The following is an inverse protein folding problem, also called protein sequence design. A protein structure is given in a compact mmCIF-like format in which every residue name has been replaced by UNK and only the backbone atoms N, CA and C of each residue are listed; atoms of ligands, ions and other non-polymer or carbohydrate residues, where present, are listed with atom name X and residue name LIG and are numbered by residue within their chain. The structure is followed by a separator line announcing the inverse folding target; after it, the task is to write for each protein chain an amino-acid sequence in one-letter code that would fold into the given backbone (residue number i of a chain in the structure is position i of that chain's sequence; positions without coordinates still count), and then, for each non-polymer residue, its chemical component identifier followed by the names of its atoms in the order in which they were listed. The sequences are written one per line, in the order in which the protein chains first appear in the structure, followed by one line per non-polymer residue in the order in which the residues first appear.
data_IF_809599677390
#
_entry.id   IF_809599677390
#
_cell.length_a   1.000
_cell.length_b   1.000
_cell.length_c   1.000
_cell.angle_alpha   90.00
_cell.angle_beta   90.00
_cell.angle_gamma   90.00
#
_symmetry.space_group_name_H-M   'P 1'
#
loop_
_entity.id
_entity.type
_entity.pdbx_description
1 polymer ?
#
# COMPACT_ATOMS: atom_id res chain seq x y z
N UNK A 1 52.25 38.22 -20.49
CA UNK A 1 51.45 38.78 -22.04
C UNK A 1 49.96 38.32 -21.43
N UNK A 2 49.64 39.30 -20.75
CA UNK A 2 48.77 40.06 -21.59
C UNK A 2 47.58 39.86 -22.08
N UNK A 3 46.27 39.35 -21.02
CA UNK A 3 45.47 40.60 -20.98
C UNK A 3 44.16 40.94 -22.47
N UNK A 4 43.26 40.64 -21.69
CA UNK A 4 41.82 41.79 -22.59
C UNK A 4 40.49 40.79 -21.85
N UNK A 5 39.81 40.60 -20.83
CA UNK A 5 38.94 42.05 -20.69
C UNK A 5 37.95 42.56 -21.61
N UNK A 6 36.98 42.48 -21.33
CA UNK A 6 35.27 43.09 -21.42
C UNK A 6 34.31 42.59 -20.64
N UNK A 7 33.37 43.11 -19.39
CA UNK A 7 33.27 44.43 -19.67
C UNK A 7 31.92 45.26 -20.22
N UNK A 8 30.71 45.33 -19.90
CA UNK A 8 29.92 45.39 -18.74
C UNK A 8 27.93 45.44 -19.43
N UNK A 9 27.23 44.91 -18.37
CA UNK A 9 26.49 46.18 -18.02
C UNK A 9 25.35 45.69 -16.50
N UNK A 10 25.24 46.42 -15.89
CA UNK A 10 24.69 46.46 -14.66
C UNK A 10 23.15 47.38 -15.01
N UNK A 11 21.91 46.81 -14.89
CA UNK A 11 21.16 47.67 -14.49
C UNK A 11 20.48 47.66 -13.34
N UNK A 12 20.64 48.67 -12.17
CA UNK A 12 20.33 49.04 -11.56
C UNK A 12 19.05 49.80 -11.30
N UNK A 13 17.52 49.65 -11.64
CA UNK A 13 16.79 50.45 -10.99
C UNK A 13 16.12 49.96 -9.67
N UNK A 14 15.89 51.03 -8.97
CA UNK A 14 15.41 50.37 -7.24
C UNK A 14 13.94 50.92 -7.84
N UNK A 15 13.27 50.47 -6.90
CA UNK A 15 12.69 51.35 -5.76
C UNK A 15 11.29 51.00 -5.20
N UNK A 16 11.07 51.06 -3.65
CA UNK A 16 10.27 50.89 -2.94
C UNK A 16 10.05 49.79 -1.78
N UNK A 17 10.63 49.37 -0.97
CA UNK A 17 10.27 49.16 0.31
C UNK A 17 8.77 49.82 0.81
N UNK A 18 8.03 48.76 1.52
CA UNK A 18 7.22 49.49 2.26
C UNK A 18 7.20 48.59 3.82
N UNK A 19 8.01 49.52 4.56
CA UNK A 19 7.96 49.92 6.00
C UNK A 19 6.72 49.48 6.57
N UNK A 20 6.79 48.34 8.14
CA UNK A 20 5.70 48.61 8.95
C UNK A 20 4.24 48.80 8.65
N UNK A 21 3.32 47.98 8.36
CA UNK A 21 2.16 47.71 9.84
C UNK A 21 2.61 46.05 10.54
N UNK A 22 3.36 45.97 11.55
CA UNK A 22 2.81 45.38 12.38
C UNK A 22 2.03 46.11 13.96
N UNK A 23 1.24 46.47 13.70
CA UNK A 23 -0.08 46.79 15.11
C UNK A 23 0.15 45.56 15.81
N UNK A 24 0.97 45.87 17.11
CA UNK A 24 0.65 45.46 18.39
C UNK A 24 -0.46 44.16 18.66
N UNK A 25 -0.39 42.73 18.54
CA UNK A 25 -0.92 41.89 18.85
C UNK A 25 -0.42 41.59 20.57
N UNK A 26 -0.89 42.09 21.49
CA UNK A 26 -0.82 42.17 22.83
C UNK A 26 -0.53 40.80 23.73
N UNK A 27 0.72 40.80 23.86
CA UNK A 27 1.25 39.18 24.01
C UNK A 27 0.28 39.25 25.62
N UNK A 28 -0.88 38.78 25.45
CA UNK A 28 -1.47 38.29 26.56
C UNK A 28 -0.92 36.91 27.17
N UNK A 29 -0.27 36.72 28.48
CA UNK A 29 0.83 35.69 29.23
C UNK A 29 -0.30 34.30 29.05
N UNK A 30 -0.19 34.04 28.09
CA UNK A 30 -0.74 32.74 28.51
C UNK A 30 0.09 31.60 28.89
N UNK A 31 -0.27 30.94 30.34
CA UNK A 31 0.03 30.36 31.18
C UNK A 31 0.46 28.85 31.04
N UNK A 32 1.50 28.06 30.76
CA UNK A 32 1.98 27.07 30.54
C UNK A 32 0.78 25.96 31.09
N UNK A 33 0.29 26.35 32.11
CA UNK A 33 0.04 25.52 33.66
C UNK A 33 -1.65 25.13 33.15
N UNK A 34 -2.16 25.27 31.81
CA UNK A 34 -3.70 25.31 31.73
C UNK A 34 -3.86 24.16 30.25
N UNK A 35 -3.49 23.38 29.89
CA UNK A 35 -3.80 22.44 28.96
C UNK A 35 -4.44 21.61 29.74
N UNK A 36 -6.12 22.11 29.95
CA UNK A 36 -6.85 20.79 30.31
C UNK A 36 -6.70 19.39 29.23
N UNK A 37 -6.36 18.72 29.88
CA UNK A 37 -6.75 17.37 29.65
C UNK A 37 -8.16 17.00 29.73
N UNK A 38 -8.61 17.35 28.92
CA UNK A 38 -10.34 17.12 29.32
C UNK A 38 -10.42 15.46 29.30
N UNK A 39 -10.44 14.71 29.83
CA UNK A 39 -10.78 13.51 30.11
C UNK A 39 -12.14 13.02 29.19
N UNK A 40 -12.73 12.79 28.06
CA UNK A 40 -13.88 13.39 27.27
C UNK A 40 -14.54 12.09 28.49
N UNK A 41 -15.86 12.23 29.22
CA UNK A 41 -16.24 11.45 30.01
C UNK A 41 -16.99 10.50 29.19
N UNK A 42 -16.33 9.61 29.04
CA UNK A 42 -17.27 8.46 27.79
C UNK A 42 -18.82 8.31 27.99
N UNK A 43 -19.16 8.83 29.17
CA UNK A 43 -21.13 8.59 29.38
C UNK A 43 -21.20 10.09 28.76
N UNK A 44 -20.82 11.17 29.03
CA UNK A 44 -21.22 12.31 28.44
C UNK A 44 -22.20 12.63 27.20
N UNK A 45 -21.48 11.72 26.18
CA UNK A 45 -22.08 11.75 25.00
C UNK A 45 -23.37 11.19 24.75
N UNK A 46 -24.06 12.20 24.32
CA UNK A 46 -25.82 11.84 23.82
C UNK A 46 -26.08 10.23 23.22
N UNK A 47 -27.29 9.77 23.73
CA UNK A 47 -27.45 8.52 23.28
C UNK A 47 -27.82 7.90 21.91
N UNK A 48 -27.27 8.99 21.05
CA UNK A 48 -27.98 8.94 19.44
C UNK A 48 -26.54 8.19 18.77
N UNK A 49 -26.65 8.48 17.14
CA UNK A 49 -25.68 8.02 16.26
C UNK A 49 -24.17 8.70 16.59
N UNK A 50 -24.49 10.05 16.96
CA UNK A 50 -23.44 10.98 17.08
C UNK A 50 -22.70 11.04 18.01
N UNK A 51 -23.27 10.30 19.23
CA UNK A 51 -22.69 10.01 20.52
C UNK A 51 -21.68 8.80 20.12
N UNK A 52 -22.48 7.47 19.62
CA UNK A 52 -21.78 6.63 19.35
C UNK A 52 -20.53 6.74 18.82
N UNK A 53 -20.49 7.78 17.56
CA UNK A 53 -19.17 7.71 17.09
C UNK A 53 -18.28 8.61 17.50
N UNK A 54 -18.26 9.60 18.31
CA UNK A 54 -17.93 10.31 19.69
C UNK A 54 -17.27 9.30 20.37
N UNK A 55 -17.98 8.44 21.03
CA UNK A 55 -16.95 7.44 21.50
C UNK A 55 -16.31 6.68 21.50
N UNK A 56 -16.87 6.38 20.37
CA UNK A 56 -15.55 5.45 19.20
C UNK A 56 -14.09 6.37 18.93
N UNK A 57 -14.24 7.41 18.45
CA UNK A 57 -13.61 8.22 18.42
C UNK A 57 -12.35 8.37 19.24
N UNK A 58 -13.14 8.30 20.30
CA UNK A 58 -12.19 8.55 22.22
C UNK A 58 -11.61 7.79 22.46
N UNK A 59 -12.09 6.11 22.35
CA UNK A 59 -11.64 5.16 22.41
C UNK A 59 -10.30 4.76 21.86
N UNK A 60 -10.51 4.85 20.25
CA UNK A 60 -9.32 4.91 19.20
C UNK A 60 -7.95 5.46 19.80
N UNK A 61 -8.29 6.82 19.80
CA UNK A 61 -7.27 8.43 20.11
C UNK A 61 -7.14 7.65 21.92
N UNK A 62 -7.01 7.06 22.58
CA UNK A 62 -7.30 7.11 24.09
C UNK A 62 -6.06 5.79 24.10
N UNK A 63 -7.06 4.94 23.51
CA UNK A 63 -6.23 3.02 23.49
C UNK A 63 -6.05 2.82 22.53
N UNK A 64 -5.63 3.34 21.20
CA UNK A 64 -5.08 2.79 20.15
C UNK A 64 -5.89 1.99 19.21
N UNK A 65 -5.13 1.25 17.78
CA UNK A 65 -6.36 1.11 17.11
C UNK A 65 -6.55 -0.09 17.39
N UNK A 66 -6.05 -1.25 18.56
CA UNK A 66 -6.94 -2.29 19.14
C UNK A 66 -8.13 -2.20 20.16
N UNK A 67 -7.99 -0.89 20.26
CA UNK A 67 -9.39 -0.90 21.07
C UNK A 67 -10.70 -0.68 20.21
N UNK A 68 -10.83 -0.95 19.29
CA UNK A 68 -12.06 -1.03 18.50
C UNK A 68 -12.07 -2.28 17.31
N UNK A 69 -13.18 -2.94 17.46
CA UNK A 69 -13.37 -4.37 16.81
C UNK A 69 -13.53 -3.60 15.42
N UNK A 70 -13.76 -5.22 14.75
CA UNK A 70 -13.72 -4.82 12.69
C UNK A 70 -14.35 -4.48 12.15
N UNK A 71 -15.66 -4.44 12.83
CA UNK A 71 -16.60 -3.65 12.60
C UNK A 71 -17.14 -2.81 13.14
N UNK A 72 -16.50 -1.84 13.92
CA UNK A 72 -16.28 -0.58 14.72
C UNK A 72 -15.15 0.06 13.59
N UNK A 73 -14.09 -0.50 13.31
CA UNK A 73 -13.23 -0.07 12.41
C UNK A 73 -13.91 0.51 11.10
N UNK A 74 -14.31 -0.49 10.44
CA UNK A 74 -15.47 -0.28 8.86
C UNK A 74 -16.16 0.58 9.36
N UNK A 75 -17.22 0.89 10.76
CA UNK A 75 -18.20 2.13 10.79
C UNK A 75 -17.13 3.30 10.93
N UNK A 76 -16.07 3.41 11.44
CA UNK A 76 -15.65 4.93 11.96
C UNK A 76 -15.09 4.90 10.57
N UNK A 77 -14.75 3.89 8.79
CA UNK A 77 -14.05 4.68 7.82
C UNK A 77 -16.12 4.94 7.48
N UNK A 78 -16.61 4.35 7.31
CA UNK A 78 -17.93 4.47 7.02
C UNK A 78 -18.38 6.00 7.17
N UNK A 79 -18.48 6.52 8.78
CA UNK A 79 -18.99 7.41 9.04
C UNK A 79 -18.16 8.73 8.27
N UNK A 80 -17.24 8.57 7.71
CA UNK A 80 -16.57 9.39 7.09
C UNK A 80 -17.16 10.21 5.70
N UNK A 81 -17.50 8.61 5.08
CA UNK A 81 -17.76 9.16 3.38
C UNK A 81 -19.30 8.69 3.41
N UNK A 82 -19.87 8.72 4.48
CA UNK A 82 -21.61 8.13 4.18
C UNK A 82 -22.29 9.22 5.53
N UNK A 83 -21.89 10.19 5.71
CA UNK A 83 -22.80 11.16 7.08
C UNK A 83 -24.42 10.90 7.14
N UNK A 84 -25.12 10.80 7.96
CA UNK A 84 -26.26 10.10 8.32
C UNK A 84 -27.09 9.12 7.77
N UNK A 85 -26.29 7.86 7.77
CA UNK A 85 -26.41 6.97 7.55
C UNK A 85 -26.17 5.93 8.40
N UNK A 86 -26.85 5.06 9.06
CA UNK A 86 -26.95 3.62 9.75
C UNK A 86 -25.72 2.95 8.99
N UNK A 87 -24.57 3.62 9.84
CA UNK A 87 -22.98 2.44 9.41
C UNK A 87 -22.97 1.05 10.07
N UNK A 88 -23.97 1.06 10.68
CA UNK A 88 -23.26 -0.35 11.55
C UNK A 88 -24.27 -1.68 10.89
N UNK A 89 -25.14 -1.41 10.17
CA UNK A 89 -26.03 -2.30 9.75
C UNK A 89 -25.01 -2.17 8.28
N UNK A 90 -24.47 -1.68 7.10
CA UNK A 90 -23.46 -1.64 6.41
C UNK A 90 -22.19 -2.23 6.97
N UNK A 91 -21.69 -2.03 8.00
CA UNK A 91 -20.60 -2.83 8.79
C UNK A 91 -20.53 -4.49 8.83
N UNK A 92 -21.58 -4.71 9.71
CA UNK A 92 -22.38 -5.72 9.83
C UNK A 92 -22.72 -6.18 8.50
N UNK A 93 -23.45 -6.06 7.54
CA UNK A 93 -23.27 -7.22 6.23
C UNK A 93 -21.98 -6.85 5.26
N UNK A 94 -21.00 -6.13 5.51
CA UNK A 94 -19.70 -6.25 4.89
C UNK A 94 -19.05 -7.69 5.22
N UNK A 95 -18.95 -7.58 6.74
CA UNK A 95 -18.24 -9.01 7.16
C UNK A 95 -18.95 -9.72 7.68
N UNK A 96 -20.57 -10.01 7.54
CA UNK A 96 -20.94 -11.05 7.20
C UNK A 96 -20.55 -11.54 6.03
N UNK A 97 -20.91 -10.76 4.85
CA UNK A 97 -20.28 -11.46 3.32
C UNK A 97 -19.08 -11.89 3.11
N UNK A 98 -18.09 -10.91 3.99
CA UNK A 98 -16.55 -11.71 3.28
C UNK A 98 -15.67 -12.04 4.43
N UNK A 99 -16.53 -12.37 5.69
CA UNK A 99 -15.61 -13.23 6.78
C UNK A 99 -15.14 -12.12 7.72
N UNK A 100 -14.22 -11.21 6.93
CA UNK A 100 -13.18 -10.28 7.78
C UNK A 100 -12.77 -9.11 7.72
N UNK A 101 -12.36 -8.47 8.45
CA UNK A 101 -11.77 -6.32 7.77
C UNK A 101 -10.91 -6.84 6.43
N UNK A 102 -9.95 -7.80 6.78
CA UNK A 102 -8.82 -7.31 5.67
C UNK A 102 -10.05 -7.99 4.30
N UNK A 103 -10.74 -9.22 3.88
CA UNK A 103 -11.10 -9.63 3.04
C UNK A 103 -12.46 -8.08 2.84
N UNK A 104 -13.32 -7.45 3.49
CA UNK A 104 -13.90 -6.61 3.25
C UNK A 104 -13.19 -5.22 2.65
N UNK A 105 -11.92 -5.17 2.72
CA UNK A 105 -11.06 -3.62 2.29
C UNK A 105 -10.82 -4.32 0.89
N UNK A 106 -10.37 -5.63 1.06
CA UNK A 106 -9.77 -6.17 -0.95
C UNK A 106 -10.58 -6.63 -1.55
N UNK A 107 -12.18 -6.80 -1.25
CA UNK A 107 -12.95 -7.34 -2.11
C UNK A 107 -13.32 -6.51 -3.17
N UNK A 108 -13.68 -6.79 -4.57
CA UNK A 108 -13.61 -6.36 -5.79
C UNK A 108 -14.86 -5.16 -5.70
N UNK A 109 -14.42 -3.90 -6.37
CA UNK A 109 -15.31 -2.98 -6.41
C UNK A 109 -17.03 -3.40 -6.94
N UNK A 110 -16.87 -4.60 -7.80
CA UNK A 110 -18.02 -5.34 -7.91
C UNK A 110 -19.05 -6.02 -7.22
N UNK A 111 -17.90 -6.95 -6.05
CA UNK A 111 -18.75 -7.05 -5.39
C UNK A 111 -19.29 -6.38 -4.61
N UNK A 112 -18.53 -5.06 -3.95
CA UNK A 112 -18.64 -4.10 -3.18
C UNK A 112 -20.07 -3.48 -2.95
N UNK A 113 -19.82 -2.97 -4.59
CA UNK A 113 -21.29 -2.57 -5.16
C UNK A 113 -22.97 -3.57 -4.98
N UNK A 114 -22.73 -4.97 -4.35
CA UNK A 114 -23.54 -6.03 -4.28
C UNK A 114 -23.75 -5.91 -3.11
N UNK A 115 -23.59 -4.74 -1.61
CA UNK A 115 -23.49 -4.60 -0.88
C UNK A 115 -24.92 -3.08 -0.13
N UNK A 116 -26.04 -3.60 0.30
CA UNK A 116 -27.03 -2.82 0.32
C UNK A 116 -26.33 -1.32 1.43
N UNK A 117 -26.59 -0.19 1.13
CA UNK A 117 -26.35 1.26 1.44
C UNK A 117 -24.88 1.54 1.66
N UNK A 118 -24.04 1.01 0.72
CA UNK A 118 -23.05 1.36 1.24
C UNK A 118 -22.43 2.49 -0.01
N UNK A 119 -23.04 2.44 -0.89
CA UNK A 119 -22.98 3.18 -1.91
C UNK A 119 -21.29 4.00 -2.66
N UNK A 120 -21.09 4.83 -3.54
CA UNK A 120 -19.78 4.56 -4.17
C UNK A 120 -18.67 5.66 -3.22
N UNK A 121 -18.98 6.40 -2.29
CA UNK A 121 -18.73 6.96 -1.31
C UNK A 121 -18.14 6.05 -0.32
N UNK A 122 -18.60 5.19 0.30
CA UNK A 122 -18.31 3.77 1.29
C UNK A 122 -17.04 2.85 0.48
N UNK A 123 -17.63 2.83 -0.49
CA UNK A 123 -16.80 2.06 -1.57
C UNK A 123 -15.55 2.80 -1.83
N UNK A 124 -15.09 3.53 -1.70
CA UNK A 124 -14.47 4.84 -2.36
C UNK A 124 -13.41 4.69 -0.68
N UNK A 125 -13.65 4.87 0.10
CA UNK A 125 -13.52 5.21 1.15
C UNK A 125 -12.65 3.67 1.74
N UNK A 126 -13.02 2.29 1.63
CA UNK A 126 -12.65 1.06 2.18
C UNK A 126 -11.46 0.59 1.19
N UNK A 127 -11.55 1.00 -0.15
CA UNK A 127 -10.75 1.54 -1.51
C UNK A 127 -9.46 2.10 -1.17
N UNK A 128 -9.45 3.20 -0.67
CA UNK A 128 -8.94 4.25 -0.12
C UNK A 128 -7.59 3.75 0.87
N UNK A 129 -8.56 3.17 2.16
CA UNK A 129 -7.50 2.48 3.05
C UNK A 129 -6.91 1.22 3.24
N UNK A 130 -7.39 0.05 2.10
CA UNK A 130 -6.62 -1.13 1.22
C UNK A 130 -5.41 -0.03 0.49
N UNK A 131 -5.73 0.70 -0.33
CA UNK A 131 -4.58 1.19 -1.07
C UNK A 131 -3.40 2.06 -0.33
N UNK A 132 -3.79 2.77 0.74
CA UNK A 132 -2.71 3.05 1.88
C UNK A 132 -1.81 2.39 2.54
N UNK A 133 -2.65 1.31 3.48
CA UNK A 133 -1.94 0.20 3.82
C UNK A 133 -0.64 -0.81 2.90
N UNK A 134 -1.58 -0.95 0.98
CA UNK A 134 -0.13 -1.30 0.78
C UNK A 134 0.99 -0.92 -0.02
N UNK A 135 0.25 0.41 0.45
CA UNK A 135 1.81 1.65 -0.12
C UNK A 135 2.73 1.79 1.78
N UNK A 136 2.18 2.05 2.40
CA UNK A 136 2.86 1.61 4.11
C UNK A 136 3.82 0.54 3.47
N UNK A 137 3.17 -0.85 3.41
CA UNK A 137 3.89 -1.85 3.21
C UNK A 137 4.77 -1.97 2.23
N UNK A 138 4.24 -1.98 1.00
CA UNK A 138 5.84 -1.24 0.19
C UNK A 138 6.64 -0.58 -0.03
N UNK A 139 6.73 0.37 0.91
CA UNK A 139 7.42 1.66 1.41
C UNK A 139 8.22 0.48 2.14
N UNK A 140 8.38 0.04 3.45
CA UNK A 140 9.44 -0.68 4.17
C UNK A 140 9.85 -1.62 3.69
N UNK A 141 9.54 -2.49 1.89
CA UNK A 141 10.21 -3.44 1.63
C UNK A 141 10.98 -2.85 0.62
N UNK A 142 10.86 -1.73 0.61
CA UNK A 142 11.79 -0.68 -0.93
C UNK A 142 13.04 0.01 -0.03
N UNK A 143 13.30 0.09 1.18
CA UNK A 143 13.97 0.97 2.06
C UNK A 143 15.09 0.15 2.60
N UNK A 144 14.95 -1.78 2.33
CA UNK A 144 15.55 -2.55 2.88
C UNK A 144 16.07 -3.46 2.04
N UNK A 145 17.38 -4.14 2.16
CA UNK A 145 17.23 -4.81 1.77
C UNK A 145 16.41 -6.08 1.47
N UNK A 146 16.05 -6.69 0.57
CA UNK A 146 14.96 -7.98 0.37
C UNK A 146 15.09 -9.23 0.99
N UNK A 147 16.38 -9.46 0.82
CA UNK A 147 16.96 -10.74 1.58
C UNK A 147 17.08 -10.52 3.09
N UNK A 148 17.26 -9.56 3.27
CA UNK A 148 17.35 -9.46 4.76
C UNK A 148 16.08 -9.12 5.93
N UNK A 149 14.96 -9.43 4.49
CA UNK A 149 13.54 -8.46 5.19
C UNK A 149 12.64 -9.22 4.77
N UNK A 150 12.91 -10.87 4.43
CA UNK A 150 12.26 -11.87 3.84
C UNK A 150 10.71 -12.03 4.00
N UNK A 151 10.36 -11.74 5.63
CA UNK A 151 9.26 -11.59 6.40
C UNK A 151 8.04 -10.58 5.73
N UNK A 152 8.94 -9.01 5.95
CA UNK A 152 8.33 -8.11 5.04
C UNK A 152 7.58 -8.10 3.78
N UNK A 153 8.60 -8.34 2.75
CA UNK A 153 8.27 -9.23 1.35
C UNK A 153 7.10 -9.96 1.26
N UNK A 154 6.87 -11.11 2.10
CA UNK A 154 5.74 -12.07 2.04
C UNK A 154 4.91 -11.57 2.71
N UNK A 155 4.79 -10.64 3.92
CA UNK A 155 3.75 -10.30 4.15
C UNK A 155 2.63 -8.86 3.36
N UNK A 156 4.03 -8.00 2.37
CA UNK A 156 3.32 -7.43 1.88
C UNK A 156 2.91 -8.19 0.06
N UNK A 157 3.64 -8.61 -0.63
CA UNK A 157 2.64 -9.91 -1.26
C UNK A 157 1.93 -10.57 -1.05
N UNK A 158 1.61 -11.19 0.26
CA UNK A 158 0.44 -12.07 0.92
C UNK A 158 -0.94 -10.58 0.79
N UNK A 159 -0.49 -9.75 1.40
CA UNK A 159 -1.52 -8.37 1.30
C UNK A 159 -1.60 -7.76 0.11
N UNK A 160 -1.23 -8.08 -0.83
CA UNK A 160 -1.10 -7.30 -2.04
C UNK A 160 -1.77 -8.44 -3.36
N UNK A 161 -1.82 -10.21 -3.32
CA UNK A 161 -1.85 -10.90 -4.23
C UNK A 161 -2.43 -12.05 -3.48
N UNK A 162 -2.44 -12.37 -2.53
CA UNK A 162 -3.32 -13.17 -1.89
C UNK A 162 -5.16 -13.32 -1.84
N UNK A 163 -5.25 -12.58 -2.49
CA UNK A 163 -7.10 -11.97 -2.35
C UNK A 163 -7.40 -11.94 -3.19
N UNK A 164 -6.14 -11.68 -4.87
CA UNK A 164 -6.68 -11.10 -6.03
C UNK A 164 -7.45 -12.50 -6.76
N UNK A 165 -8.38 -12.29 -7.51
CA UNK A 165 -9.40 -13.07 -7.87
C UNK A 165 -8.45 -13.82 -9.71
N UNK A 166 -8.05 -12.83 -10.05
CA UNK A 166 -7.29 -12.90 -11.42
C UNK A 166 -5.56 -13.23 -10.94
N UNK A 167 -4.94 -14.27 -11.61
CA UNK A 167 -3.47 -14.39 -11.59
C UNK A 167 -3.03 -13.33 -12.11
N UNK A 168 -1.74 -12.57 -11.18
CA UNK A 168 -1.11 -11.86 -11.62
C UNK A 168 0.65 -12.39 -11.14
N UNK A 169 0.89 -12.43 -12.61
CA UNK A 169 2.20 -12.30 -12.36
C UNK A 169 3.13 -11.04 -12.26
N UNK A 170 4.08 -10.88 -11.67
CA UNK A 170 5.22 -9.77 -10.95
C UNK A 170 6.62 -10.28 -11.11
N UNK A 171 7.22 -9.19 -11.54
CA UNK A 171 8.89 -8.88 -11.01
C UNK A 171 9.49 -8.20 -10.46
N UNK A 172 9.96 -8.47 -9.11
CA UNK A 172 10.55 -7.84 -8.41
C UNK A 172 11.86 -7.65 -8.69
N UNK A 173 12.46 -6.48 -9.54
CA UNK A 173 14.01 -6.22 -9.97
C UNK A 173 14.72 -5.58 -8.71
N UNK A 174 16.17 -6.22 -8.42
CA UNK A 174 16.45 -5.62 -7.64
C UNK A 174 17.93 -5.29 -8.42
N UNK A 175 18.87 -4.61 -7.06
CA UNK A 175 20.18 -4.10 -7.07
C UNK A 175 21.50 -5.06 -6.64
N UNK A 176 22.73 -4.39 -6.79
CA UNK A 176 23.40 -5.18 -5.95
C UNK A 176 23.39 -5.41 -5.13
N UNK A 177 22.57 -4.63 -3.83
CA UNK A 177 22.57 -4.74 -2.72
C UNK A 177 21.23 -5.38 -2.05
N UNK A 178 20.96 -5.82 -3.15
CA UNK A 178 19.87 -6.35 -3.04
C UNK A 178 18.69 -5.41 -2.44
N UNK A 179 18.25 -4.67 -3.11
CA UNK A 179 17.25 -3.38 -2.31
C UNK A 179 16.26 -3.66 -3.50
N UNK A 180 14.67 -3.89 -3.52
CA UNK A 180 14.18 -3.34 -4.45
C UNK A 180 14.04 -1.81 -4.66
N UNK A 181 14.27 -2.22 -6.45
CA UNK A 181 14.42 -0.96 -7.66
C UNK A 181 12.85 -0.81 -8.01
N UNK A 182 12.16 -1.64 -8.29
CA UNK A 182 10.76 -1.71 -8.93
C UNK A 182 9.93 -3.19 -8.60
N UNK A 183 8.60 -3.02 -8.38
CA UNK A 183 7.70 -4.35 -8.52
C UNK A 183 7.22 -3.84 -9.83
N UNK A 184 6.79 -4.41 -10.46
CA UNK A 184 6.11 -4.43 -11.68
C UNK A 184 5.56 -5.44 -11.99
N UNK A 185 4.01 -5.62 -12.21
CA UNK A 185 3.06 -7.06 -12.95
C UNK A 185 3.39 -6.85 -14.06
N UNK A 186 4.07 -8.40 -15.11
CA UNK A 186 3.97 -8.28 -16.52
C UNK A 186 2.37 -8.75 -16.78
N UNK A 187 2.06 -7.89 -17.77
CA UNK A 187 1.16 -8.51 -18.27
C UNK A 187 -0.15 -8.72 -17.67
N UNK A 188 -0.93 -6.96 -18.30
CA UNK A 188 -2.82 -6.66 -17.70
C UNK A 188 -3.50 -7.92 -19.14
N UNK A 189 -3.71 -8.85 -19.05
CA UNK A 189 -4.72 -9.75 -20.07
C UNK A 189 -5.54 -10.89 -19.68
N UNK A 190 -6.36 -11.32 -20.26
CA UNK A 190 -8.08 -11.52 -20.21
C UNK A 190 -8.00 -12.91 -19.42
N UNK A 191 -9.30 -13.46 -19.07
CA UNK A 191 -9.06 -14.75 -17.92
C UNK A 191 -8.45 -16.00 -17.95
N UNK A 192 -7.96 -16.08 -18.50
CA UNK A 192 -7.03 -17.44 -19.35
C UNK A 192 -5.26 -17.11 -19.36
N UNK A 193 -4.86 -16.58 -18.74
CA UNK A 193 -3.00 -16.51 -18.93
C UNK A 193 -2.95 -15.16 -19.64
N UNK A 194 -1.89 -14.40 -19.62
CA UNK A 194 -1.05 -13.57 -20.48
C UNK A 194 0.35 -14.48 -20.24
N UNK A 195 1.35 -14.88 -21.00
CA UNK A 195 2.25 -15.60 -21.30
C UNK A 195 3.19 -14.56 -20.77
N UNK A 196 3.64 -14.94 -19.64
CA UNK A 196 5.48 -14.04 -19.44
C UNK A 196 6.07 -14.24 -20.37
N UNK A 197 7.04 -13.29 -21.15
CA UNK A 197 7.58 -13.83 -22.24
C UNK A 197 9.15 -13.23 -21.20
N UNK A 198 10.16 -14.18 -21.01
CA UNK A 198 11.29 -13.92 -20.63
C UNK A 198 12.35 -13.21 -21.23
N UNK A 199 12.02 -12.99 -22.48
CA UNK A 199 12.51 -11.44 -23.29
C UNK A 199 12.48 -10.06 -22.47
N UNK A 200 10.92 -10.45 -22.20
CA UNK A 200 10.52 -9.20 -21.63
C UNK A 200 10.90 -8.56 -20.17
N UNK A 201 11.16 -9.94 -19.71
CA UNK A 201 11.61 -9.82 -18.32
C UNK A 201 12.69 -9.05 -18.52
N UNK A 202 13.88 -9.93 -19.06
CA UNK A 202 15.26 -9.46 -19.28
C UNK A 202 15.35 -8.16 -19.53
N UNK A 203 14.75 -7.75 -20.70
CA UNK A 203 14.71 -6.45 -21.28
C UNK A 203 14.48 -5.38 -20.35
N UNK A 204 13.21 -5.43 -19.26
CA UNK A 204 13.05 -4.44 -18.28
C UNK A 204 13.86 -4.47 -17.40
N UNK A 205 14.84 -6.05 -16.77
CA UNK A 205 15.91 -6.17 -15.80
C UNK A 205 17.14 -4.89 -16.27
N UNK A 206 17.28 -4.93 -17.65
CA UNK A 206 18.71 -4.40 -17.81
C UNK A 206 18.52 -2.74 -18.33
N UNK A 207 17.11 -2.66 -18.47
CA UNK A 207 16.73 -0.97 -18.62
C UNK A 207 16.78 -0.61 -16.88
N UNK A 208 16.38 -0.67 -16.21
CA UNK A 208 16.22 -1.12 -14.87
C UNK A 208 17.91 -1.08 -14.08
N UNK A 209 18.91 -1.14 -14.55
CA UNK A 209 19.89 -1.79 -14.21
C UNK A 209 20.05 -2.73 -13.25
N UNK A 210 19.06 -3.75 -13.15
CA UNK A 210 18.77 -4.98 -12.11
C UNK A 210 19.91 -5.70 -12.48
N UNK A 211 20.39 -6.23 -11.14
CA UNK A 211 21.63 -7.27 -10.97
C UNK A 211 20.91 -8.43 -10.84
N UNK A 212 19.74 -8.70 -9.95
CA UNK A 212 18.55 -9.67 -9.55
C UNK A 212 16.94 -9.25 -9.89
N UNK A 213 16.41 -10.30 -9.44
CA UNK A 213 14.72 -11.00 -9.71
C UNK A 213 14.45 -11.81 -8.44
N UNK A 214 13.64 -11.45 -8.75
CA UNK A 214 12.48 -12.80 -7.89
C UNK A 214 11.27 -12.83 -9.01
N UNK A 215 10.84 -13.51 -9.24
CA UNK A 215 9.57 -13.72 -9.94
C UNK A 215 8.37 -13.79 -8.49
N UNK A 216 7.13 -13.53 -9.09
CA UNK A 216 6.27 -13.97 -7.88
C UNK A 216 4.74 -14.32 -8.94
N UNK A 217 3.62 -14.64 -8.51
CA UNK A 217 2.67 -14.98 -8.60
C UNK A 217 1.42 -15.30 -8.21
N UNK A 218 0.21 -15.28 -8.05
CA UNK A 218 -0.63 -15.92 -7.04
C UNK A 218 -1.38 -16.68 -7.94
N UNK A 219 -2.06 -17.81 -7.06
CA UNK A 219 -2.81 -19.03 -7.95
C UNK A 219 -4.18 -18.59 -6.81
N UNK A 220 -4.87 -18.46 -7.86
CA UNK A 220 -6.59 -17.72 -6.94
C UNK A 220 -7.54 -18.97 -6.66
N UNK A 221 -6.97 -20.02 -6.87
CA UNK A 221 -7.34 -21.36 -6.09
C UNK A 221 -6.86 -21.37 -4.35
N UNK A 222 -6.04 -20.50 -3.95
CA UNK A 222 -5.67 -20.49 -3.03
C UNK A 222 -4.53 -21.50 -2.71
N UNK A 223 -4.05 -22.55 -3.65
CA UNK A 223 -3.07 -23.72 -3.36
C UNK A 223 -2.18 -23.24 -4.10
N UNK A 224 -0.55 -22.97 -3.36
CA UNK A 224 0.61 -22.30 -4.06
C UNK A 224 1.65 -23.75 -5.00
N UNK A 225 0.94 -24.56 -5.50
CA UNK A 225 1.44 -25.79 -5.68
C UNK A 225 1.82 -25.26 -7.15
N UNK A 226 2.87 -25.26 -7.85
CA UNK A 226 3.18 -25.19 -8.98
C UNK A 226 2.88 -25.88 -10.19
N UNK A 227 2.25 -25.15 -11.11
CA UNK A 227 2.46 -26.51 -12.04
C UNK A 227 3.28 -26.54 -13.16
N UNK A 228 3.55 -27.44 -13.92
CA UNK A 228 4.43 -27.70 -15.18
C UNK A 228 4.75 -25.93 -16.00
N UNK A 229 3.71 -25.23 -16.10
CA UNK A 229 3.66 -23.66 -17.01
C UNK A 229 5.13 -23.21 -15.73
N UNK A 230 4.67 -23.58 -14.80
CA UNK A 230 5.17 -22.45 -14.11
C UNK A 230 7.21 -23.29 -13.62
N UNK A 231 6.83 -23.71 -13.73
CA UNK A 231 8.35 -24.97 -14.04
C UNK A 231 9.11 -24.20 -15.35
N UNK A 232 8.06 -24.63 -16.06
CA UNK A 232 8.49 -24.58 -17.66
C UNK A 232 9.35 -22.92 -17.97
N UNK A 233 8.35 -21.83 -17.57
CA UNK A 233 8.80 -20.49 -17.51
C UNK A 233 9.26 -20.06 -16.65
N UNK A 234 9.77 -20.58 -15.29
CA UNK A 234 10.94 -20.04 -14.41
C UNK A 234 12.46 -20.68 -14.76
N UNK A 235 12.36 -21.59 -15.23
CA UNK A 235 13.50 -22.32 -16.26
C UNK A 235 13.95 -21.51 -16.96
N UNK A 236 13.34 -21.26 -17.83
CA UNK A 236 13.38 -20.36 -19.13
C UNK A 236 13.93 -18.60 -18.60
N UNK A 237 13.56 -18.18 -17.73
CA UNK A 237 14.04 -16.79 -17.16
C UNK A 237 15.17 -17.05 -16.48
N UNK A 238 15.18 -18.30 -15.66
CA UNK A 238 16.62 -18.65 -14.90
C UNK A 238 17.83 -18.56 -16.23
N UNK A 239 17.37 -19.10 -17.41
CA UNK A 239 18.23 -19.26 -18.39
C UNK A 239 19.01 -17.78 -18.96
N UNK A 240 17.74 -17.24 -19.18
CA UNK A 240 17.83 -15.54 -19.57
C UNK A 240 18.68 -14.47 -18.75
N UNK A 241 18.14 -14.94 -18.04
CA UNK A 241 19.18 -14.32 -16.56
C UNK A 241 20.37 -14.31 -16.25
N UNK A 242 21.05 -16.08 -16.46
CA UNK A 242 21.85 -16.33 -16.13
C UNK A 242 23.08 -15.97 -16.87
N UNK A 243 22.41 -16.23 -18.06
CA UNK A 243 23.63 -15.42 -19.58
C UNK A 243 23.94 -14.47 -19.45
N UNK A 244 23.24 -13.71 -18.80
CA UNK A 244 23.39 -11.72 -18.49
C UNK A 244 24.16 -11.93 -17.50
N UNK A 245 24.53 -12.54 -16.56
CA UNK A 245 24.54 -11.87 -15.19
C UNK A 245 23.58 -11.51 -14.45
N UNK A 246 22.49 -11.72 -14.45
CA UNK A 246 21.26 -11.39 -13.66
C UNK A 246 20.99 -12.45 -13.15
N UNK A 247 20.50 -12.66 -11.61
CA UNK A 247 20.71 -13.49 -10.52
C UNK A 247 19.00 -13.51 -10.53
N UNK A 248 18.36 -14.86 -10.80
CA UNK A 248 17.09 -15.13 -10.30
C UNK A 248 17.30 -16.02 -8.72
N UNK A 249 16.93 -14.99 -7.81
CA UNK A 249 16.76 -15.36 -6.40
C UNK A 249 15.60 -16.57 -6.01
N UNK A 250 14.55 -16.01 -6.73
CA UNK A 250 13.33 -17.35 -6.20
C UNK A 250 12.14 -16.94 -7.00
N UNK A 251 11.51 -17.84 -7.40
CA UNK A 251 9.95 -17.37 -7.72
C UNK A 251 8.77 -18.16 -6.43
N UNK A 252 8.36 -17.19 -6.18
CA UNK A 252 6.98 -17.21 -5.41
C UNK A 252 6.02 -17.29 -5.82
N UNK A 253 5.24 -17.84 -5.39
CA UNK A 253 3.53 -18.39 -5.32
C UNK A 253 3.05 -17.96 -4.34
N UNK A 254 1.84 -16.80 -3.94
CA UNK A 254 0.80 -17.07 -3.40
C UNK A 254 -0.31 -17.31 -3.23
N UNK A 255 -0.38 -18.37 -2.59
CA UNK A 255 -1.80 -19.00 -2.15
C UNK A 255 -2.50 -17.73 -1.16
N UNK A 256 -4.10 -18.63 -0.44
CA UNK A 256 -4.69 -17.87 0.53
C UNK A 256 -4.01 -18.80 1.62
N UNK A 257 -3.46 -17.35 2.73
CA UNK A 257 -2.63 -17.85 3.60
C UNK A 257 -1.46 -18.44 3.68
N UNK A 258 -0.83 -18.89 2.50
CA UNK A 258 0.12 -19.32 1.98
C UNK A 258 0.96 -19.47 1.22
N UNK A 259 1.88 -19.25 0.92
CA UNK A 259 2.66 -19.64 -0.08
C UNK A 259 4.37 -20.41 -0.57
N UNK A 260 4.59 -20.74 -1.76
CA UNK A 260 5.53 -21.86 -1.70
C UNK A 260 6.66 -20.46 -2.38
N UNK A 261 7.87 -21.24 -1.93
CA UNK A 261 9.23 -20.63 -2.50
C UNK A 261 10.15 -21.73 -3.21
N UNK A 262 10.12 -21.51 -4.87
CA UNK A 262 11.12 -22.40 -5.23
C UNK A 262 12.29 -22.78 -4.93
N UNK A 263 12.96 -21.84 -4.77
CA UNK A 263 14.14 -21.99 -3.95
C UNK A 263 14.24 -22.95 -2.99
N UNK A 264 13.24 -22.44 -1.61
CA UNK A 264 13.45 -23.73 -0.31
C UNK A 264 12.62 -25.41 -1.22
N UNK A 265 11.95 -24.93 -2.22
CA UNK A 265 11.33 -26.18 -2.60
C UNK A 265 12.68 -27.33 -3.18
N UNK A 266 13.55 -26.75 -3.44
CA UNK A 266 14.73 -27.27 -4.36
C UNK A 266 14.53 -27.12 -5.95
N UNK A 267 13.89 -26.53 -6.38
CA UNK A 267 12.86 -26.12 -7.78
C UNK A 267 13.83 -25.12 -8.39
N UNK A 268 14.65 -24.67 -8.15
CA UNK A 268 15.64 -23.47 -8.26
C UNK A 268 17.19 -23.45 -8.01
#
# INVERSE_FOLDING_TARGET
MAATEAGLDVLLLGLATPESELSSIDAGSVDPGSVDSGSIDPRAVPAGAEGHRARMRARLLSAGPDALLDHELIEMLLFLALPRRDTRAIARRLLARFGSFGNALSASVAELRQVEGIGEAGIAALKTVQAAALRLMRHEVLERPVLGNWESLLGYLSAALARERVEHFRVLFLDSRNRLIADEAQGKGTVNHTPVYPREVIRRALELHATALILVHNHPSGDPTPSEGDRAMTAQVQAAATALGITLHDHLIIGSGRHLSFRQEGLL
#
